data_IF_584136990718
#
_entry.id   IF_584136990718
#
_cell.length_a   1.000
_cell.length_b   1.000
_cell.length_c   1.000
_cell.angle_alpha   90.00
_cell.angle_beta   90.00
_cell.angle_gamma   90.00
#
_symmetry.space_group_name_H-M   'P 1'
#
loop_
_entity.id
_entity.type
_entity.pdbx_description
1 polymer ?
#
# COMPACT_ATOMS: atom_id res chain seq x y z
N UNK A 1 7.68 -16.67 -23.96
CA UNK A 1 6.97 -16.33 -24.19
C UNK A 1 5.95 -16.05 -22.55
N UNK A 2 5.20 -15.07 -22.35
CA UNK A 2 4.20 -15.06 -21.17
C UNK A 2 3.34 -16.20 -20.78
N UNK A 3 3.42 -16.89 -20.01
CA UNK A 3 2.66 -17.93 -19.76
C UNK A 3 1.16 -17.12 -19.09
N UNK A 4 0.04 -17.21 -20.13
CA UNK A 4 -0.89 -16.57 -19.45
C UNK A 4 -1.87 -17.67 -18.68
N UNK A 5 -2.47 -16.94 -17.65
CA UNK A 5 -3.65 -17.38 -17.06
C UNK A 5 -4.45 -18.30 -17.17
N UNK A 6 -4.80 -18.61 -16.36
CA UNK A 6 -6.26 -19.59 -17.23
C UNK A 6 -7.40 -18.29 -17.60
N UNK A 7 -7.45 -17.63 -16.59
CA UNK A 7 -8.29 -16.55 -16.92
C UNK A 7 -8.30 -15.58 -18.23
N UNK A 8 -6.65 -15.44 -18.14
CA UNK A 8 -6.45 -14.33 -19.79
C UNK A 8 -7.06 -15.26 -21.06
N UNK A 9 -6.49 -16.83 -20.80
CA UNK A 9 -7.13 -17.41 -21.85
C UNK A 9 -8.60 -17.31 -22.34
N UNK A 10 -9.83 -17.34 -21.13
CA UNK A 10 -11.09 -17.71 -21.76
C UNK A 10 -11.49 -16.43 -21.69
N UNK A 11 -10.99 -15.21 -21.31
CA UNK A 11 -11.06 -14.16 -21.62
C UNK A 11 -10.39 -13.49 -23.16
N UNK A 12 -9.69 -13.99 -23.66
CA UNK A 12 -9.36 -13.81 -25.07
C UNK A 12 -10.45 -14.78 -26.05
N UNK A 13 -10.50 -15.70 -25.45
CA UNK A 13 -11.87 -17.11 -26.15
C UNK A 13 -12.98 -15.99 -26.11
N UNK A 14 -13.39 -15.27 -25.23
CA UNK A 14 -14.84 -14.81 -25.58
C UNK A 14 -15.24 -13.82 -25.50
N UNK A 15 -13.98 -12.78 -25.41
CA UNK A 15 -14.27 -11.42 -25.87
C UNK A 15 -13.20 -11.19 -27.35
N UNK A 16 -13.23 -12.33 -28.38
CA UNK A 16 -12.29 -12.33 -29.35
C UNK A 16 -11.25 -11.55 -29.19
N UNK A 17 -10.41 -11.33 -28.34
CA UNK A 17 -8.67 -10.49 -28.25
C UNK A 17 -7.70 -10.87 -29.39
N UNK A 18 -7.77 -10.16 -30.22
CA UNK A 18 -6.31 -10.55 -30.85
C UNK A 18 -4.80 -10.72 -30.23
N UNK A 19 -4.06 -11.39 -30.71
CA UNK A 19 -3.16 -11.27 -31.08
C UNK A 19 -2.44 -12.52 -29.73
N UNK A 20 -3.39 -13.33 -29.34
CA UNK A 20 -2.98 -13.90 -27.84
C UNK A 20 -3.06 -15.23 -28.39
N UNK A 21 -3.06 -15.87 -29.85
CA UNK A 21 -2.95 -17.47 -30.15
C UNK A 21 -4.26 -18.15 -29.56
N UNK A 22 -5.03 -17.69 -29.56
CA UNK A 22 -6.37 -17.89 -28.88
C UNK A 22 -7.33 -18.38 -29.81
N UNK A 23 -8.26 -19.75 -30.03
CA UNK A 23 -9.47 -19.43 -31.08
C UNK A 23 -10.43 -18.67 -30.61
N UNK A 24 -11.44 -18.07 -31.82
CA UNK A 24 -12.36 -17.56 -30.73
C UNK A 24 -13.34 -18.35 -30.41
N UNK A 25 -14.24 -18.11 -29.67
CA UNK A 25 -15.84 -18.62 -29.29
C UNK A 25 -17.20 -19.07 -30.48
N UNK A 26 -16.54 -19.92 -31.52
CA UNK A 26 -17.98 -19.92 -32.21
C UNK A 26 -19.54 -19.68 -31.54
N UNK A 27 -19.77 -19.91 -30.21
CA UNK A 27 -21.02 -19.79 -29.90
C UNK A 27 -21.35 -18.07 -29.21
N UNK A 28 -20.19 -17.40 -29.58
CA UNK A 28 -20.59 -15.94 -28.87
C UNK A 28 -21.25 -15.33 -30.29
N UNK A 29 -22.38 -15.06 -30.07
CA UNK A 29 -23.07 -13.53 -30.77
C UNK A 29 -23.10 -12.47 -30.36
N UNK A 30 -22.90 -11.39 -31.11
CA UNK A 30 -22.66 -10.03 -31.28
C UNK A 30 -22.92 -9.38 -30.18
N UNK A 31 -24.53 -9.92 -29.61
CA UNK A 31 -25.10 -9.12 -28.73
C UNK A 31 -24.44 -8.99 -27.37
N UNK A 32 -24.19 -10.73 -27.32
CA UNK A 32 -23.47 -11.24 -25.89
C UNK A 32 -22.00 -10.79 -25.84
N UNK A 33 -21.22 -10.72 -26.85
CA UNK A 33 -19.83 -9.99 -27.51
C UNK A 33 -19.79 -8.60 -26.72
N UNK A 34 -20.97 -7.59 -27.18
CA UNK A 34 -21.28 -6.40 -26.58
C UNK A 34 -21.20 -6.19 -25.21
N UNK A 35 -22.33 -6.74 -24.86
CA UNK A 35 -22.89 -6.32 -23.44
C UNK A 35 -21.44 -7.11 -22.50
N UNK A 36 -20.93 -8.48 -22.50
CA UNK A 36 -19.64 -8.73 -22.03
C UNK A 36 -18.49 -7.79 -22.42
N UNK A 37 -17.98 -7.46 -23.35
CA UNK A 37 -17.64 -6.04 -23.17
C UNK A 37 -17.64 -4.61 -22.58
N UNK A 38 -18.96 -4.13 -22.04
CA UNK A 38 -19.47 -2.93 -21.60
C UNK A 38 -19.23 -3.67 -19.56
N UNK A 39 -19.37 -4.45 -19.58
CA UNK A 39 -19.23 -5.09 -18.41
C UNK A 39 -18.10 -5.36 -17.70
N UNK A 40 -17.07 -5.78 -18.76
CA UNK A 40 -15.71 -5.81 -18.59
C UNK A 40 -15.63 -4.39 -18.43
N UNK A 41 -15.55 -3.11 -19.27
CA UNK A 41 -15.33 -1.72 -19.23
C UNK A 41 -16.09 -1.31 -17.68
N UNK A 42 -17.24 -1.69 -17.53
CA UNK A 42 -17.94 -1.17 -16.61
C UNK A 42 -16.85 -1.52 -15.19
N UNK A 43 -16.57 -2.79 -14.72
CA UNK A 43 -15.57 -3.04 -13.94
C UNK A 43 -14.10 -2.64 -14.08
N UNK A 44 -13.70 -2.55 -14.84
CA UNK A 44 -12.54 -1.84 -14.92
C UNK A 44 -12.67 -0.38 -14.38
N UNK A 45 -13.62 0.62 -14.96
CA UNK A 45 -14.17 1.78 -14.26
C UNK A 45 -14.16 1.95 -12.89
N UNK A 46 -14.46 0.94 -12.15
CA UNK A 46 -15.41 0.87 -11.11
C UNK A 46 -13.71 0.47 -10.26
N UNK A 47 -12.37 -0.30 -10.63
CA UNK A 47 -11.53 -0.44 -10.06
C UNK A 47 -10.70 0.46 -10.36
N UNK A 48 -10.81 1.57 -11.28
CA UNK A 48 -9.71 2.60 -11.31
C UNK A 48 -10.09 3.58 -10.38
N UNK A 49 -12.16 3.70 -10.19
CA UNK A 49 -12.70 4.57 -9.09
C UNK A 49 -12.65 4.25 -7.83
N UNK A 50 -11.53 3.15 -7.99
CA UNK A 50 -11.62 2.67 -6.08
C UNK A 50 -10.29 2.75 -6.09
N UNK A 51 -9.26 2.95 -6.65
CA UNK A 51 -7.90 3.17 -6.78
C UNK A 51 -8.30 4.41 -5.81
N UNK A 52 -8.01 4.40 -4.52
CA UNK A 52 -7.39 5.94 -3.55
C UNK A 52 -7.54 7.28 -4.20
N UNK A 53 -8.92 7.39 -4.36
CA UNK A 53 -9.81 9.08 -3.87
C UNK A 53 -9.48 9.43 -2.41
N UNK A 54 -8.09 9.29 -2.29
CA UNK A 54 -7.55 10.15 -0.88
C UNK A 54 -8.55 11.74 -0.62
N UNK A 55 -9.58 11.34 -0.32
CA UNK A 55 -10.44 12.56 0.03
C UNK A 55 -9.71 13.42 1.12
N UNK A 56 -8.74 14.72 0.78
CA UNK A 56 -8.41 15.12 2.38
C UNK A 56 -9.40 15.13 3.51
N UNK A 57 -9.22 14.55 4.58
CA UNK A 57 -10.11 14.75 5.37
C UNK A 57 -9.38 16.11 6.14
N UNK A 58 -10.25 17.00 6.77
CA UNK A 58 -9.57 18.62 7.51
C UNK A 58 -8.37 18.01 8.41
N UNK A 59 -7.82 17.35 8.57
CA UNK A 59 -6.69 17.36 9.69
C UNK A 59 -5.34 17.34 8.96
N UNK A 60 -5.13 17.41 7.64
CA UNK A 60 -3.72 17.91 7.03
C UNK A 60 -2.96 18.56 7.61
N UNK A 61 -1.83 18.99 7.95
CA UNK A 61 -1.20 19.91 8.68
C UNK A 61 -1.34 21.07 7.15
N UNK A 62 -2.04 22.41 7.55
CA UNK A 62 -2.13 23.44 6.78
C UNK A 62 -0.83 23.44 6.07
N UNK A 63 -0.49 23.47 4.50
CA UNK A 63 0.81 23.34 3.89
C UNK A 63 1.19 24.73 3.88
N UNK A 64 1.84 25.01 4.97
CA UNK A 64 2.79 26.49 5.03
C UNK A 64 4.18 26.19 4.19
N UNK A 65 4.00 26.71 2.92
CA UNK A 65 4.99 26.70 2.23
C UNK A 65 6.87 26.74 2.47
N UNK A 66 7.04 25.37 1.73
CA UNK A 66 8.44 25.46 1.76
C UNK A 66 9.24 26.22 0.89
N UNK A 67 9.52 27.33 2.08
CA UNK A 67 10.27 28.60 1.72
C UNK A 67 11.29 29.08 2.66
N UNK A 68 12.19 28.44 3.28
CA UNK A 68 13.34 29.40 3.83
C UNK A 68 14.41 27.74 4.45
N UNK A 69 14.67 27.49 3.39
CA UNK A 69 16.43 27.05 3.75
C UNK A 69 17.53 28.37 3.98
N UNK A 70 17.50 28.98 4.85
CA UNK A 70 19.05 29.50 5.20
C UNK A 70 18.69 30.25 6.54
N UNK A 71 19.88 30.15 7.43
CA UNK A 71 20.27 30.53 8.62
C UNK A 71 19.10 30.57 9.69
N UNK A 72 19.80 30.00 10.63
CA UNK A 72 20.57 30.48 12.27
C UNK A 72 20.99 29.63 12.79
N UNK A 73 22.54 29.68 13.20
CA UNK A 73 23.52 29.24 14.30
C UNK A 73 22.50 29.50 15.19
N UNK A 74 23.33 28.82 16.67
CA UNK A 74 22.56 29.15 17.80
C UNK A 74 21.26 28.23 18.59
N UNK A 75 21.38 26.68 18.69
CA UNK A 75 20.45 26.28 19.37
C UNK A 75 20.48 27.24 21.00
N UNK A 76 19.54 27.94 21.24
CA UNK A 76 18.79 27.25 22.17
C UNK A 76 17.78 27.22 22.31
N UNK A 77 16.54 26.76 23.64
CA UNK A 77 15.70 25.79 24.25
C UNK A 77 15.32 26.18 22.89
N UNK A 78 14.22 24.93 22.46
CA UNK A 78 13.15 24.70 21.29
C UNK A 78 12.12 25.45 21.60
N UNK A 79 12.03 26.35 20.21
CA UNK A 79 10.85 27.44 20.18
C UNK A 79 9.25 26.90 20.79
N UNK A 80 8.68 27.45 21.45
CA UNK A 80 7.55 27.28 21.95
C UNK A 80 6.51 26.71 20.17
N UNK A 81 7.02 27.60 19.34
CA UNK A 81 6.56 27.57 18.04
C UNK A 81 6.63 26.12 17.27
N UNK A 82 7.70 25.57 17.08
CA UNK A 82 8.57 24.35 17.15
C UNK A 82 7.90 23.17 17.96
N UNK A 83 7.65 23.38 19.25
CA UNK A 83 6.85 22.19 19.94
C UNK A 83 5.22 22.36 19.33
N UNK A 84 4.93 23.79 19.09
CA UNK A 84 3.48 23.10 18.57
C UNK A 84 3.26 22.70 17.14
N UNK A 85 4.45 22.75 16.33
CA UNK A 85 4.23 22.24 15.18
C UNK A 85 4.20 20.59 15.04
N UNK A 86 5.37 20.26 16.60
CA UNK A 86 5.56 18.91 16.68
C UNK A 86 4.39 18.38 17.27
N UNK A 87 3.84 19.16 17.59
CA UNK A 87 2.11 18.32 18.33
C UNK A 87 1.43 18.29 17.45
N UNK A 88 1.28 19.24 16.26
CA UNK A 88 0.37 19.13 15.29
C UNK A 88 0.84 17.66 14.42
N UNK A 89 1.83 17.53 13.81
CA UNK A 89 2.45 16.21 13.48
C UNK A 89 2.24 15.03 14.19
N UNK A 90 2.31 14.86 15.29
CA UNK A 90 2.01 13.93 15.89
C UNK A 90 0.53 13.56 16.28
N UNK A 91 -0.71 14.84 16.12
CA UNK A 91 -2.19 14.63 15.72
C UNK A 91 -2.08 14.07 14.77
N UNK A 92 -1.87 14.28 13.47
CA UNK A 92 -2.00 14.10 12.26
C UNK A 92 -1.27 12.38 12.03
N UNK A 93 -0.38 11.96 12.43
CA UNK A 93 0.61 10.80 12.70
C UNK A 93 -0.95 9.90 13.04
N UNK A 94 -1.04 10.40 14.58
CA UNK A 94 -2.59 9.61 15.11
C UNK A 94 -3.91 9.23 14.18
N UNK A 95 -4.23 10.78 13.48
CA UNK A 95 -4.85 10.54 12.32
C UNK A 95 -4.75 9.67 11.52
N UNK A 96 -3.58 9.33 10.99
CA UNK A 96 -3.47 8.76 9.79
C UNK A 96 -3.36 7.11 10.28
N UNK A 97 -3.11 6.92 11.41
CA UNK A 97 -3.39 5.53 11.97
C UNK A 97 -4.52 4.94 12.14
N UNK A 98 -5.25 5.92 12.63
CA UNK A 98 -6.63 5.62 13.34
C UNK A 98 -7.31 5.50 11.51
N UNK A 99 -7.03 6.03 10.89
CA UNK A 99 -8.09 6.34 9.46
C UNK A 99 -7.59 4.63 8.89
N UNK A 100 -6.48 4.59 9.05
CA UNK A 100 -5.99 3.47 8.43
C UNK A 100 -6.35 1.98 9.00
N UNK A 101 -6.78 2.00 10.43
CA UNK A 101 -7.52 1.07 10.96
C UNK A 101 -8.92 1.13 10.58
N UNK A 102 -9.59 2.12 10.43
CA UNK A 102 -10.94 1.97 10.10
C UNK A 102 -11.24 1.83 9.00
N UNK A 103 -10.38 2.61 7.62
CA UNK A 103 -10.56 1.61 5.97
C UNK A 103 -9.90 0.35 5.99
N UNK A 104 -9.14 -0.08 7.07
CA UNK A 104 -8.86 -1.41 6.59
C UNK A 104 -9.55 -2.41 7.03
N UNK A 105 -10.42 -1.90 8.01
CA UNK A 105 -11.32 -3.24 9.06
C UNK A 105 -10.23 -3.76 10.05
N UNK A 106 -9.59 -3.09 10.82
CA UNK A 106 -8.68 -3.94 11.59
C UNK A 106 -9.38 -3.55 12.73
N UNK A 107 -9.11 -4.66 13.69
CA UNK A 107 -9.00 -4.36 14.99
C UNK A 107 -8.83 -3.30 15.56
N UNK A 108 -9.13 -2.31 16.83
CA UNK A 108 -8.50 -1.91 17.64
C UNK A 108 -7.53 -2.66 18.67
N UNK A 109 -7.76 -4.14 18.88
CA UNK A 109 -6.46 -4.75 19.94
C UNK A 109 -4.80 -5.14 18.92
N UNK A 110 -5.16 -4.44 17.55
CA UNK A 110 -3.98 -4.39 16.69
C UNK A 110 -2.97 -3.49 17.20
N UNK A 111 -3.50 -1.99 17.79
CA UNK A 111 -2.62 -1.18 18.06
C UNK A 111 -1.79 -1.42 19.61
N UNK A 112 -2.07 -2.61 20.02
CA UNK A 112 -1.29 -3.00 21.25
C UNK A 112 -0.11 -4.18 20.78
N UNK A 113 -0.18 -4.59 19.41
CA UNK A 113 1.07 -5.18 18.70
C UNK A 113 2.52 -4.32 19.07
N UNK A 114 3.32 -5.23 19.71
CA UNK A 114 4.85 -4.61 19.80
C UNK A 114 5.09 -4.12 18.67
N UNK A 115 5.41 -5.08 17.64
CA UNK A 115 5.66 -4.69 16.18
C UNK A 115 5.54 -3.73 15.23
N UNK A 116 3.85 -3.78 15.76
CA UNK A 116 3.69 -1.97 15.22
C UNK A 116 4.03 -0.67 15.52
N UNK A 117 4.24 -0.99 17.12
CA UNK A 117 4.91 -0.05 17.82
C UNK A 117 6.12 -0.06 17.42
N UNK A 118 7.28 -0.75 17.47
CA UNK A 118 8.26 -1.12 17.58
C UNK A 118 8.87 0.01 16.15
N UNK A 119 7.71 -0.12 15.05
CA UNK A 119 8.00 -0.11 13.42
C UNK A 119 7.63 1.39 13.35
N UNK A 120 6.32 2.06 14.61
CA UNK A 120 6.27 3.31 14.29
C UNK A 120 7.53 4.32 15.25
N UNK A 121 8.36 3.60 16.20
CA UNK A 121 9.49 3.97 16.85
C UNK A 121 10.63 4.08 16.17
N UNK A 122 10.70 2.74 15.18
CA UNK A 122 12.06 2.85 14.79
C UNK A 122 11.99 4.19 13.68
N UNK A 123 10.64 4.21 12.48
CA UNK A 123 10.42 5.26 11.87
C UNK A 123 10.69 6.49 11.86
N UNK A 124 10.38 6.99 13.16
CA UNK A 124 10.24 8.55 13.63
C UNK A 124 11.42 8.51 14.42
N UNK A 125 12.30 7.49 14.83
CA UNK A 125 13.74 8.04 15.62
C UNK A 125 14.87 8.04 14.42
N UNK A 126 14.70 7.68 13.01
CA UNK A 126 15.64 7.77 12.22
C UNK A 126 15.34 8.57 10.74
N UNK A 127 15.78 8.92 10.27
CA UNK A 127 15.57 9.56 8.70
C UNK A 127 15.93 8.24 7.97
N UNK A 128 14.66 8.02 7.55
CA UNK A 128 14.42 7.06 6.63
C UNK A 128 14.09 7.45 4.70
N UNK A 129 14.66 8.78 4.62
CA UNK A 129 14.60 9.49 3.72
C UNK A 129 14.29 8.20 2.16
N UNK A 130 13.02 8.62 1.90
CA UNK A 130 12.67 7.64 0.53
C UNK A 130 11.86 6.49 0.79
N UNK A 131 11.67 6.29 1.92
CA UNK A 131 11.55 4.90 2.70
C UNK A 131 10.15 5.04 2.40
N UNK A 132 9.12 3.25 1.63
CA UNK A 132 8.22 3.12 1.25
C UNK A 132 7.62 2.05 1.83
N UNK A 133 6.52 1.98 2.78
CA UNK A 133 5.79 0.84 3.46
C UNK A 133 6.05 -0.48 2.32
N UNK A 134 5.94 -1.59 2.58
CA UNK A 134 6.19 -2.86 1.78
C UNK A 134 4.73 -2.92 0.91
N UNK A 135 4.66 -3.05 -0.19
CA UNK A 135 3.57 -3.16 -0.74
C UNK A 135 2.92 -4.72 -0.69
N UNK A 136 1.64 -4.84 -1.03
CA UNK A 136 0.86 -6.52 -0.94
C UNK A 136 1.99 -7.50 -1.49
N UNK A 137 1.98 -7.56 -2.51
CA UNK A 137 2.48 -8.85 -3.20
C UNK A 137 3.92 -9.13 -2.74
N UNK A 138 4.76 -7.39 -2.23
CA UNK A 138 6.25 -7.61 -1.30
C UNK A 138 6.49 -8.44 0.06
N UNK A 139 5.09 -8.02 0.94
CA UNK A 139 4.69 -8.67 2.42
C UNK A 139 4.46 -9.70 1.95
N UNK A 140 3.25 -9.78 1.04
CA UNK A 140 2.93 -11.58 0.84
C UNK A 140 3.49 -12.70 1.01
N UNK A 141 4.61 -12.40 -0.13
CA UNK A 141 5.45 -13.58 -1.10
C UNK A 141 7.24 -13.32 -0.50
N UNK A 142 7.88 -12.03 -0.72
CA UNK A 142 9.16 -11.66 -0.51
C UNK A 142 9.34 -11.63 0.78
N UNK A 143 8.87 -10.93 1.76
CA UNK A 143 8.88 -10.49 3.10
C UNK A 143 8.79 -11.88 4.05
N UNK A 144 7.64 -12.66 3.79
CA UNK A 144 6.78 -13.90 4.45
C UNK A 144 8.06 -15.02 4.32
N UNK A 145 8.64 -14.92 2.60
CA UNK A 145 9.68 -16.14 2.63
C UNK A 145 11.06 -16.00 3.35
N UNK A 146 11.41 -14.33 3.52
CA UNK A 146 12.36 -13.88 3.83
C UNK A 146 12.81 -14.54 5.74
N UNK A 147 11.30 -14.56 6.00
CA UNK A 147 11.02 -14.34 7.59
C UNK A 147 11.24 -15.74 7.68
N UNK A 148 10.62 -16.81 7.07
CA UNK A 148 10.65 -18.13 7.28
C UNK A 148 12.30 -18.44 7.15
N UNK A 149 12.95 -18.28 6.32
CA UNK A 149 14.55 -18.88 6.03
C UNK A 149 15.27 -18.21 7.11
N UNK A 150 14.64 -16.67 7.67
CA UNK A 150 15.21 -16.62 9.01
C UNK A 150 15.46 -17.53 9.88
N UNK A 151 13.59 -17.85 10.59
CA UNK A 151 13.32 -18.69 11.64
C UNK A 151 14.49 -20.13 11.47
N UNK A 152 14.10 -20.88 9.79
CA UNK A 152 14.84 -21.99 9.90
C UNK A 152 16.34 -22.33 10.08
N UNK A 153 16.68 -21.18 9.55
CA UNK A 153 18.35 -20.72 9.85
C UNK A 153 18.43 -21.21 11.85
N UNK A 154 17.70 -19.94 12.41
CA UNK A 154 17.58 -20.23 13.95
C UNK A 154 17.61 -21.47 14.41
N UNK A 155 16.72 -21.89 14.09
CA UNK A 155 15.94 -23.07 14.12
C UNK A 155 17.26 -24.75 13.79
N UNK A 156 18.04 -24.74 12.99
CA UNK A 156 18.97 -25.37 12.14
C UNK A 156 20.25 -25.13 13.31
N UNK A 157 20.60 -23.67 13.63
CA UNK A 157 21.75 -23.77 14.74
C UNK A 157 21.20 -24.48 16.22
N UNK A 158 19.91 -24.13 16.09
CA UNK A 158 19.84 -25.02 17.92
C UNK A 158 19.60 -26.52 18.14
N UNK A 159 18.92 -27.59 16.43
CA UNK A 159 19.31 -28.69 16.27
C UNK A 159 20.68 -29.22 16.14
N UNK A 160 21.50 -28.44 15.68
CA UNK A 160 22.98 -28.86 15.86
C UNK A 160 23.55 -28.73 17.34
N UNK A 161 23.16 -28.36 18.42
CA UNK A 161 23.45 -28.54 19.86
C UNK A 161 22.91 -29.86 20.63
#
# INVERSE_FOLDING_TARGET
MEKLSSYTRVEAHLLQKGRLGISKCPNVTYEMLSDMRKEVERCKDLVERSKTRTVSLPTAPSSSNTADTNKRNKRGPVSALEKAWALEDRKHLDALICRAIYSGGVSFNFLRNPYLREAFAFACSRNMQGYLIPGYNRAREGLLKQERRHLETLLDSTKST
#
